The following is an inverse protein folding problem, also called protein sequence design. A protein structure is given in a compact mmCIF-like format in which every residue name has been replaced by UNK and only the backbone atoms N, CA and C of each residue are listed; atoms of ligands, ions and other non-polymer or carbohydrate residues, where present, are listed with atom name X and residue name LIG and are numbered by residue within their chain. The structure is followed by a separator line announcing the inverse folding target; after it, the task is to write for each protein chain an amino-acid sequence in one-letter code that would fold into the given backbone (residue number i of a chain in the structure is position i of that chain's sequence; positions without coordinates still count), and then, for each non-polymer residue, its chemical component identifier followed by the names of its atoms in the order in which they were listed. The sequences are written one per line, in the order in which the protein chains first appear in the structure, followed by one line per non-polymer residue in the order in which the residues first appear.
data_IF_393209778367
#
_entry.id   IF_393209778367
#
_cell.length_a   1.000
_cell.length_b   1.000
_cell.length_c   1.000
_cell.angle_alpha   90.00
_cell.angle_beta   90.00
_cell.angle_gamma   90.00
#
_symmetry.space_group_name_H-M   'P 1'
#
loop_
_entity.id
_entity.type
_entity.pdbx_description
1 polymer ?
#
# COMPACT_ATOMS: atom_id res chain seq x y z
N UNK A 1 -8.64 -12.12 9.40
CA UNK A 1 -8.28 -10.78 8.86
C UNK A 1 -9.34 -9.84 9.72
N UNK A 2 -9.13 -8.71 10.29
CA UNK A 2 -10.13 -7.59 10.94
C UNK A 2 -10.84 -6.42 9.38
N UNK A 3 -11.96 -6.34 9.25
CA UNK A 3 -12.95 -5.79 8.36
C UNK A 3 -11.76 -4.75 8.27
N UNK A 4 -10.84 -4.03 8.72
CA UNK A 4 -9.56 -2.79 8.41
C UNK A 4 -8.90 -3.50 7.74
N UNK A 5 -8.36 -4.81 7.78
CA UNK A 5 -7.27 -5.03 6.91
C UNK A 5 -7.99 -5.85 5.54
N UNK A 6 -9.59 -6.14 5.42
CA UNK A 6 -9.70 -6.50 4.38
C UNK A 6 -10.11 -4.99 3.21
N UNK A 7 -9.96 -4.22 4.50
CA UNK A 7 -10.39 -2.56 3.49
C UNK A 7 -9.36 -2.51 2.80
N UNK A 8 -7.96 -2.29 3.27
CA UNK A 8 -6.53 -2.04 3.56
C UNK A 8 -6.42 -2.88 2.24
N UNK A 9 -6.62 -4.18 2.12
CA UNK A 9 -6.00 -5.02 1.16
C UNK A 9 -6.67 -4.65 -0.08
N UNK A 10 -8.17 -4.30 -0.12
CA UNK A 10 -9.33 -3.71 -1.26
C UNK A 10 -9.19 -2.42 -1.90
N UNK A 11 -8.21 -1.81 -1.15
CA UNK A 11 -7.85 -0.51 -1.38
C UNK A 11 -6.29 -0.86 -2.13
N UNK A 12 -5.40 -1.46 -1.46
CA UNK A 12 -4.46 -1.96 -2.69
C UNK A 12 -4.57 -2.37 -3.60
N UNK A 13 -5.72 -3.39 -3.42
CA UNK A 13 -6.08 -4.17 -5.07
C UNK A 13 -6.44 -3.48 -6.08
N UNK A 14 -6.77 -1.94 -5.65
CA UNK A 14 -7.75 -1.00 -6.23
C UNK A 14 -6.94 -0.46 -7.10
N UNK A 15 -5.82 0.19 -6.50
CA UNK A 15 -5.03 1.38 -6.39
C UNK A 15 -3.60 0.78 -7.16
N UNK A 16 -3.13 -0.79 -6.99
CA UNK A 16 -1.79 -0.91 -7.08
C UNK A 16 -1.43 -0.97 -8.86
N UNK A 17 -2.49 -1.41 -9.55
CA UNK A 17 -2.45 -1.13 -11.01
C UNK A 17 -2.25 0.23 -11.55
N UNK A 18 -2.55 1.23 -10.74
CA UNK A 18 -2.37 3.20 -11.12
C UNK A 18 -1.22 3.53 -10.87
N UNK A 19 -0.34 2.32 -9.57
CA UNK A 19 1.12 2.91 -8.84
C UNK A 19 1.09 3.08 -7.68
N UNK A 20 0.23 3.49 -6.90
CA UNK A 20 -0.64 3.59 -5.69
C UNK A 20 -1.00 4.95 -5.68
N UNK A 21 -1.85 5.07 -4.45
CA UNK A 21 -2.51 6.43 -4.15
C UNK A 21 -2.24 6.60 -2.40
N UNK A 22 -0.98 7.09 -2.32
CA UNK A 22 -0.31 7.19 -1.46
C UNK A 22 -1.13 8.81 -0.69
N UNK A 23 -1.96 9.73 -1.45
CA UNK A 23 -2.51 10.90 -1.06
C UNK A 23 -3.62 10.43 -0.80
N UNK A 24 -4.16 9.30 -1.10
CA UNK A 24 -5.77 8.86 -0.39
C UNK A 24 -5.50 7.84 0.76
N UNK A 25 -4.45 7.53 1.18
CA UNK A 25 -4.17 6.30 2.17
C UNK A 25 -4.57 7.50 3.67
N UNK A 26 -4.35 8.26 4.16
CA UNK A 26 -4.05 9.51 5.09
C UNK A 26 -5.54 9.96 5.30
N UNK A 27 -6.31 10.32 3.93
CA UNK A 27 -7.66 10.35 4.83
C UNK A 27 -8.50 9.46 4.98
N UNK A 28 -8.49 8.49 3.92
CA UNK A 28 -8.98 7.28 4.32
C UNK A 28 -9.10 6.18 5.54
N UNK A 29 -7.46 6.05 6.26
CA UNK A 29 -7.27 5.27 6.92
C UNK A 29 -6.69 5.77 8.54
N UNK A 30 -6.49 7.46 8.02
CA UNK A 30 -6.07 8.47 9.31
C UNK A 30 -4.31 7.52 9.46
N UNK A 31 -3.68 6.96 8.89
CA UNK A 31 -2.31 6.85 8.81
C UNK A 31 -1.14 6.87 7.70
N UNK A 32 -0.26 6.96 8.29
CA UNK A 32 0.80 7.30 6.55
C UNK A 32 0.80 6.33 5.80
N UNK A 33 1.58 6.71 4.94
CA UNK A 33 1.58 5.73 3.80
C UNK A 33 2.39 4.53 3.84
N UNK A 34 3.77 5.01 4.91
CA UNK A 34 4.64 3.90 5.56
C UNK A 34 3.99 3.09 5.79
N UNK A 35 3.33 3.76 7.06
CA UNK A 35 2.57 2.95 8.36
C UNK A 35 1.62 1.61 7.55
N UNK A 36 0.81 2.11 6.76
CA UNK A 36 0.13 1.48 5.87
C UNK A 36 0.34 0.19 4.89
N UNK A 37 1.35 0.34 4.38
CA UNK A 37 2.29 -0.14 3.26
C UNK A 37 3.43 -1.34 4.28
N UNK A 38 3.39 -1.11 5.32
CA UNK A 38 3.98 -1.92 6.76
C UNK A 38 3.08 -3.03 7.20
N UNK A 39 1.72 -2.43 7.68
CA UNK A 39 1.03 -3.17 7.62
C UNK A 39 0.28 -4.29 7.14
N UNK A 40 -0.12 -3.69 5.70
CA UNK A 40 -0.12 -4.94 4.39
C UNK A 40 0.68 -6.07 4.06
N UNK A 41 2.06 -5.55 4.23
CA UNK A 41 2.92 -6.22 3.87
C UNK A 41 3.55 -7.49 4.91
N UNK A 42 2.80 -7.00 6.19
CA UNK A 42 2.79 -7.86 7.58
C UNK A 42 1.70 -8.72 7.45
N UNK A 43 0.50 -8.47 6.81
CA UNK A 43 -0.39 -8.93 7.05
C UNK A 43 -0.62 -10.33 5.27
N UNK A 44 0.06 -9.82 4.38
CA UNK A 44 0.10 -10.55 3.21
C UNK A 44 1.18 -11.68 3.48
N UNK A 45 2.07 -11.71 4.35
CA UNK A 45 3.21 -12.27 4.88
C UNK A 45 2.46 -13.05 5.71
N UNK A 46 1.78 -12.60 6.32
CA UNK A 46 0.76 -13.13 8.05
C UNK A 46 -0.17 -14.43 7.68
N UNK A 47 -1.01 -13.96 6.61
CA UNK A 47 -2.13 -14.22 6.33
C UNK A 47 -1.92 -15.82 5.71
N UNK A 48 -1.94 -16.65 6.00
CA UNK A 48 -1.72 -17.66 6.02
C UNK A 48 -3.23 -18.50 5.22
N UNK A 49 -2.95 -18.38 3.81
CA UNK A 49 -3.34 -19.06 2.35
C UNK A 49 -4.45 -18.73 1.65
N UNK A 50 -6.19 -18.38 2.78
CA UNK A 50 -7.34 -18.64 2.35
C UNK A 50 -7.66 -17.79 2.02
N UNK A 51 -7.57 -15.71 1.51
CA UNK A 51 -8.29 -15.11 1.47
C UNK A 51 -7.98 -14.58 -0.13
N UNK A 52 -6.65 -14.90 -0.64
CA UNK A 52 -6.07 -13.58 -1.71
C UNK A 52 -4.92 -14.48 -2.10
N UNK A 53 -5.54 -14.70 -3.83
CA UNK A 53 -4.40 -15.17 -4.58
C UNK A 53 -3.20 -15.27 -4.22
N UNK A 54 -2.67 -16.42 -4.81
CA UNK A 54 -0.85 -16.62 -5.03
C UNK A 54 -0.04 -15.44 -5.32
N UNK A 55 -0.44 -14.96 -6.58
CA UNK A 55 -0.30 -14.03 -7.74
C UNK A 55 -0.62 -12.82 -7.41
N UNK A 56 -1.83 -12.30 -6.64
CA UNK A 56 -1.64 -11.12 -6.01
C UNK A 56 -1.37 -10.81 -4.89
N UNK A 57 -1.06 -11.64 -4.05
CA UNK A 57 -0.30 -11.73 -3.00
C UNK A 57 0.99 -11.42 -3.04
N UNK A 58 1.78 -12.35 -4.19
CA UNK A 58 2.89 -11.43 -4.52
C UNK A 58 3.21 -11.03 -5.16
N UNK A 59 2.73 -10.58 -5.62
CA UNK A 59 2.69 -8.85 -6.57
C UNK A 59 2.94 -7.52 -5.64
N UNK A 60 1.74 -7.95 -4.57
CA UNK A 60 1.44 -7.02 -3.33
C UNK A 60 2.49 -6.81 -2.84
N UNK A 61 3.03 -8.27 -2.49
CA UNK A 61 4.41 -8.15 -1.37
C UNK A 61 5.56 -7.34 -1.84
N UNK A 62 5.82 -7.50 -3.47
CA UNK A 62 6.77 -7.12 -4.38
C UNK A 62 6.79 -5.20 -4.12
N UNK A 63 5.18 -5.10 -4.59
CA UNK A 63 5.06 -3.94 -4.41
C UNK A 63 4.87 -2.89 -3.31
N UNK A 64 4.72 -3.49 -2.21
CA UNK A 64 4.88 -3.06 -0.77
C UNK A 64 6.36 -3.16 -0.58
N UNK A 65 7.36 -3.70 -0.56
CA UNK A 65 8.81 -4.06 -0.27
C UNK A 65 9.06 -3.14 -1.67
N UNK A 66 8.91 -2.93 -2.50
CA UNK A 66 9.32 -1.66 -3.85
C UNK A 66 8.91 -0.19 -3.07
N UNK A 67 8.33 0.22 -3.00
CA UNK A 67 7.46 1.49 -1.96
C UNK A 67 8.43 1.12 -0.64
N UNK A 68 8.38 0.59 0.16
CA UNK A 68 9.39 0.73 1.19
C UNK A 68 10.56 0.87 1.29
N UNK A 69 11.04 0.13 0.48
CA UNK A 69 12.91 0.13 -0.24
C UNK A 69 13.10 1.89 -0.73
N UNK A 70 12.16 2.25 -1.98
CA UNK A 70 12.29 3.69 -2.05
C UNK A 70 11.95 4.34 -0.86
N UNK A 71 12.82 5.19 0.13
CA UNK A 71 12.95 6.54 0.93
C UNK A 71 11.57 7.32 0.52
N UNK A 72 10.69 7.62 2.00
CA UNK A 72 9.65 8.75 1.59
C UNK A 72 10.04 10.13 0.98
N UNK A 73 10.97 9.92 0.29
CA UNK A 73 11.31 11.08 -0.71
C UNK A 73 10.69 10.82 -2.15
N UNK A 74 9.90 11.05 -2.39
CA UNK A 74 9.13 11.62 -3.49
C UNK A 74 7.62 11.33 -3.31
N UNK A 75 6.50 11.42 -2.65
CA UNK A 75 5.35 12.03 -2.21
C UNK A 75 6.03 13.75 -2.46
N UNK A 76 5.92 13.98 -3.68
CA UNK A 76 6.05 15.36 -3.59
C UNK A 76 4.93 15.57 -4.98
N UNK A 77 3.55 15.83 -5.41
CA UNK A 77 3.48 17.43 -4.48
C UNK A 77 4.85 18.68 -4.62
N UNK A 78 5.12 18.40 -5.89
CA UNK A 78 6.12 19.52 -6.22
C UNK A 78 5.15 19.65 -7.87
N UNK A 79 3.46 20.52 -7.79
CA UNK A 79 3.78 21.47 -7.98
C UNK A 79 4.52 22.65 -7.21
N UNK A 80 5.69 23.39 -7.56
CA UNK A 80 6.18 24.43 -7.18
C UNK A 80 7.39 24.71 -8.27
N UNK A 81 7.19 24.92 -9.40
CA UNK A 81 7.26 26.35 -9.75
C UNK A 81 9.46 26.51 -9.78
N UNK A 82 9.56 25.81 -10.70
CA UNK A 82 10.72 27.42 -11.41
C UNK A 82 10.46 28.21 -12.56
N UNK A 83 10.53 29.42 -12.09
CA UNK A 83 10.64 30.50 -12.59
C UNK A 83 11.42 30.65 -13.60
#
# INVERSE_FOLDING_TARGET
MTRDDQAMLAFATKWSRFGGEDEYILPEFGITPQVFYQRLLAMVTSTLINDVDFSTRTYLIDFCSSKLAQPASRSVAAAQAAV
#
